data_IF_664462540482
#
_entry.id   IF_664462540482
#
_cell.length_a   1.000
_cell.length_b   1.000
_cell.length_c   1.000
_cell.angle_alpha   90.00
_cell.angle_beta   90.00
_cell.angle_gamma   90.00
#
_symmetry.space_group_name_H-M   'P 1'
#
loop_
_entity.id
_entity.type
_entity.pdbx_description
1 polymer ?
#
# COMPACT_ATOMS: atom_id res chain seq x y z
N UNK A 1 -4.55 18.95 -7.40
CA UNK A 1 -3.50 18.84 -6.75
C UNK A 1 -2.45 20.13 -6.35
N UNK A 2 -2.13 19.88 -5.17
CA UNK A 2 -1.83 21.44 -4.41
C UNK A 2 -0.02 21.14 -4.88
N UNK A 3 0.27 21.85 -5.40
CA UNK A 3 1.63 22.21 -5.49
C UNK A 3 2.57 22.70 -4.30
N UNK A 4 1.80 23.07 -3.35
CA UNK A 4 2.49 23.83 -1.84
C UNK A 4 2.21 22.12 -1.09
N UNK A 5 1.46 21.50 -1.05
CA UNK A 5 1.50 20.59 0.13
C UNK A 5 1.16 19.35 -0.72
N UNK A 6 2.23 18.39 -1.35
CA UNK A 6 2.14 17.31 -2.44
C UNK A 6 1.88 16.01 -1.08
N UNK A 7 1.12 14.81 -2.15
CA UNK A 7 0.63 14.29 -1.24
C UNK A 7 1.12 12.77 -2.31
N UNK A 8 2.18 11.50 -1.67
CA UNK A 8 2.23 10.81 -2.26
C UNK A 8 1.65 9.82 -1.73
N UNK A 9 1.14 8.73 -2.55
CA UNK A 9 0.08 7.73 -2.19
C UNK A 9 0.74 6.13 -2.58
N UNK A 10 0.56 5.35 -1.76
CA UNK A 10 1.47 4.15 -1.96
C UNK A 10 -0.15 2.91 -1.71
N UNK A 11 -0.53 2.85 -2.71
CA UNK A 11 -1.66 1.31 -2.46
C UNK A 11 -1.29 0.62 -2.55
N UNK A 12 -1.91 -0.91 -2.41
CA UNK A 12 -0.96 -2.31 -2.68
C UNK A 12 -2.20 -3.28 -1.75
N UNK A 13 -1.79 -4.36 -1.90
CA UNK A 13 -2.55 -5.54 -0.74
C UNK A 13 -1.31 -6.18 0.00
N UNK A 14 -1.95 -6.24 1.13
CA UNK A 14 -1.50 -6.51 2.72
C UNK A 14 -0.26 -7.96 2.70
N UNK A 15 0.88 -7.78 2.80
CA UNK A 15 1.56 -9.15 2.00
C UNK A 15 2.56 -8.01 0.59
N UNK A 16 2.47 -7.54 0.33
CA UNK A 16 2.88 -7.17 -0.92
C UNK A 16 4.76 -6.45 -0.76
N UNK A 17 4.88 -6.57 0.21
CA UNK A 17 5.97 -6.12 0.90
C UNK A 17 6.10 -4.31 1.18
N UNK A 18 4.70 -4.01 2.06
CA UNK A 18 4.33 -2.43 2.12
C UNK A 18 5.83 -2.48 3.31
N UNK A 19 6.05 -3.05 4.12
CA UNK A 19 7.26 -2.66 5.51
C UNK A 19 8.37 -2.65 4.53
N UNK A 20 8.90 -3.12 3.26
CA UNK A 20 9.79 -3.17 2.52
C UNK A 20 9.79 -1.82 2.05
N UNK A 21 8.67 -1.33 1.13
CA UNK A 21 8.02 0.05 0.43
C UNK A 21 8.34 1.36 1.75
N UNK A 22 8.10 1.11 3.02
CA UNK A 22 8.17 1.96 3.65
C UNK A 22 9.48 2.42 4.29
N UNK A 23 10.21 1.74 3.96
CA UNK A 23 11.02 1.47 4.35
C UNK A 23 12.43 1.71 3.58
N UNK A 24 12.50 1.86 2.09
CA UNK A 24 12.85 2.63 0.65
C UNK A 24 12.51 4.02 0.82
N UNK A 25 10.75 3.89 1.21
CA UNK A 25 10.70 5.40 1.25
C UNK A 25 11.62 6.46 2.32
N UNK A 26 11.53 6.12 3.72
CA UNK A 26 12.62 6.56 4.67
C UNK A 26 13.90 6.47 4.41
N UNK A 27 14.45 6.15 3.78
CA UNK A 27 15.28 5.82 3.22
C UNK A 27 16.27 7.32 2.37
N UNK A 28 14.90 7.33 1.16
CA UNK A 28 15.18 8.58 0.44
C UNK A 28 14.60 9.88 0.97
N UNK A 29 14.05 9.86 1.94
CA UNK A 29 13.63 11.16 2.20
C UNK A 29 14.96 11.36 3.49
N UNK A 30 15.04 10.59 4.24
CA UNK A 30 15.97 10.40 5.51
C UNK A 30 18.02 11.44 4.21
N UNK A 31 17.88 10.93 3.06
CA UNK A 31 18.56 10.65 2.48
C UNK A 31 18.65 12.20 1.78
N UNK A 32 17.68 12.70 1.53
CA UNK A 32 17.17 14.17 0.34
C UNK A 32 16.82 15.21 1.92
N UNK A 33 16.66 14.67 2.89
CA UNK A 33 16.06 16.05 4.20
C UNK A 33 15.04 15.86 3.90
N UNK A 34 13.97 15.20 3.57
CA UNK A 34 12.57 15.65 3.38
C UNK A 34 11.65 15.02 4.56
N UNK A 35 10.90 15.81 5.34
CA UNK A 35 10.21 15.79 6.73
C UNK A 35 9.00 15.65 5.89
N UNK A 36 8.53 14.26 6.26
CA UNK A 36 7.00 13.73 5.68
C UNK A 36 6.08 13.64 6.99
N UNK A 37 4.72 14.17 6.85
CA UNK A 37 3.65 13.65 7.71
C UNK A 37 3.39 11.89 7.14
N UNK A 38 2.93 11.29 8.18
CA UNK A 38 2.62 10.02 7.66
C UNK A 38 1.47 9.67 8.02
N UNK A 39 0.66 8.32 7.07
CA UNK A 39 -0.38 7.88 7.42
C UNK A 39 -0.33 6.19 6.96
N UNK A 40 -0.49 5.90 8.55
CA UNK A 40 -1.00 3.97 7.81
C UNK A 40 -2.57 3.82 7.50
N UNK A 41 -2.53 3.12 6.47
CA UNK A 41 -3.72 3.23 5.84
C UNK A 41 -5.11 2.63 7.08
N UNK A 42 -4.09 1.26 7.81
CA UNK A 42 -5.14 0.95 9.17
C UNK A 42 -5.70 1.72 10.30
N UNK A 43 -5.05 3.32 9.98
CA UNK A 43 -5.29 4.14 11.17
C UNK A 43 -7.17 4.14 10.62
N UNK A 44 -7.27 4.19 9.26
CA UNK A 44 -8.82 4.50 8.52
C UNK A 44 -9.79 3.12 8.86
N UNK A 45 -9.40 2.38 9.40
CA UNK A 45 -10.37 1.16 9.72
C UNK A 45 -11.22 1.44 10.68
N UNK A 46 -12.59 1.25 10.21
CA UNK A 46 -14.14 1.52 10.89
C UNK A 46 -13.78 0.50 12.36
N UNK A 47 -13.29 -0.03 12.39
CA UNK A 47 -13.43 -1.28 13.49
C UNK A 47 -12.08 -1.77 14.40
N UNK A 48 -12.36 -2.14 15.08
CA UNK A 48 -10.95 -2.67 16.20
C UNK A 48 -11.23 -3.87 16.15
N UNK A 49 -9.68 -5.00 16.52
CA UNK A 49 -9.87 -6.27 16.36
C UNK A 49 -11.11 -7.07 17.04
N UNK A 50 -11.69 -6.26 17.89
CA UNK A 50 -12.86 -7.43 18.38
C UNK A 50 -14.01 -6.95 17.92
N UNK A 51 -14.26 -5.62 17.76
CA UNK A 51 -15.34 -4.98 16.63
C UNK A 51 -15.51 -5.82 15.29
N UNK A 52 -14.48 -6.26 14.76
CA UNK A 52 -14.29 -6.26 13.54
C UNK A 52 -15.12 -7.60 13.28
N UNK A 53 -14.17 -8.86 14.04
CA UNK A 53 -14.65 -10.33 14.57
C UNK A 53 -16.29 -10.14 14.52
N UNK A 54 -16.79 -9.28 15.67
CA UNK A 54 -17.98 -9.16 15.82
C UNK A 54 -19.07 -8.95 14.69
N UNK A 55 -18.74 -7.90 13.59
CA UNK A 55 -19.60 -7.63 12.43
C UNK A 55 -19.33 -8.21 11.43
N UNK A 56 -18.01 -8.85 11.11
CA UNK A 56 -18.16 -10.05 10.71
C UNK A 56 -19.01 -10.92 11.11
N UNK A 57 -19.67 -11.95 12.24
CA UNK A 57 -20.18 -12.76 12.88
C UNK A 57 -21.70 -12.39 12.15
N UNK A 58 -21.62 -10.85 12.41
CA UNK A 58 -23.39 -10.65 12.53
C UNK A 58 -23.60 -10.58 10.40
N UNK A 59 -22.80 -10.10 10.28
CA UNK A 59 -22.94 -10.32 8.77
C UNK A 59 -23.29 -11.87 8.49
N UNK A 60 -22.10 -12.45 8.66
CA UNK A 60 -22.37 -13.41 8.01
C UNK A 60 -23.66 -14.59 8.17
N UNK A 61 -24.11 -13.95 10.00
CA UNK A 61 -25.22 -14.27 10.36
C UNK A 61 -26.55 -13.83 9.30
N UNK A 62 -26.13 -12.97 9.00
CA UNK A 62 -27.60 -12.24 7.71
C UNK A 62 -26.93 -12.68 6.67
N UNK A 63 -26.41 -13.72 6.26
CA UNK A 63 -26.08 -13.89 4.88
C UNK A 63 -25.42 -13.35 4.00
N UNK A 64 -24.58 -12.05 4.54
CA UNK A 64 -23.13 -11.01 3.93
C UNK A 64 -21.91 -12.14 4.29
N UNK A 65 -21.89 -13.08 3.35
CA UNK A 65 -20.14 -13.75 3.63
C UNK A 65 -18.97 -12.86 2.72
N UNK A 66 -19.10 -11.23 2.64
CA UNK A 66 -18.19 -10.78 2.07
C UNK A 66 -17.55 -10.02 2.71
N UNK A 67 -18.37 -9.18 3.70
CA UNK A 67 -17.70 -8.87 4.52
C UNK A 67 -16.14 -8.37 4.64
N UNK A 68 -15.26 -7.56 4.41
CA UNK A 68 -13.86 -7.35 4.87
C UNK A 68 -13.37 -6.19 4.75
N UNK A 69 -12.18 -6.45 5.40
CA UNK A 69 -11.28 -4.73 5.29
C UNK A 69 -11.32 -4.69 3.57
N UNK A 70 -11.19 -5.16 2.70
CA UNK A 70 -11.23 -4.61 1.62
C UNK A 70 -11.99 -3.78 1.45
N UNK A 71 -13.43 -3.65 1.76
CA UNK A 71 -14.81 -3.33 1.43
C UNK A 71 -14.81 -2.20 2.09
N UNK A 72 -15.89 -0.95 1.62
CA UNK A 72 -15.76 0.50 1.75
C UNK A 72 -16.43 0.31 3.16
N UNK A 73 -17.28 -0.31 3.91
CA UNK A 73 -17.90 -0.37 5.02
C UNK A 73 -17.22 -0.57 6.13
N UNK A 74 -16.13 -1.05 5.91
CA UNK A 74 -14.67 -1.41 6.79
C UNK A 74 -13.69 -0.34 7.11
N UNK A 75 -14.23 0.54 6.37
CA UNK A 75 -13.18 1.58 6.47
C UNK A 75 -13.37 3.08 6.16
N UNK A 76 -12.94 4.03 6.86
CA UNK A 76 -13.69 5.65 6.71
C UNK A 76 -13.15 6.43 5.84
N UNK A 77 -13.85 5.72 4.94
CA UNK A 77 -12.51 6.47 3.59
C UNK A 77 -12.64 7.80 3.05
N UNK A 78 -14.19 8.21 3.50
CA UNK A 78 -14.60 9.54 3.84
C UNK A 78 -13.58 10.61 4.47
N UNK A 79 -13.25 10.08 5.71
CA UNK A 79 -12.51 10.73 6.55
C UNK A 79 -11.04 10.83 5.59
N UNK A 80 -10.68 9.84 5.12
CA UNK A 80 -9.12 9.48 4.47
C UNK A 80 -9.34 10.78 3.27
N UNK A 81 -10.34 10.69 2.66
CA UNK A 81 -10.32 11.39 1.53
C UNK A 81 -10.44 13.35 2.23
N UNK A 82 -11.47 13.85 3.00
CA UNK A 82 -11.01 14.70 3.61
C UNK A 82 -9.48 15.22 4.19
N UNK A 83 -8.60 14.36 4.81
CA UNK A 83 -7.50 14.17 5.76
C UNK A 83 -6.53 14.98 3.96
N UNK A 84 -6.95 13.89 3.16
CA UNK A 84 -6.04 14.13 2.26
C UNK A 84 -5.96 15.70 1.64
N UNK A 85 -7.50 16.21 1.05
CA UNK A 85 -7.91 17.21 1.00
C UNK A 85 -7.72 18.17 1.80
N UNK A 86 -7.30 18.17 3.03
CA UNK A 86 -7.42 19.18 4.20
C UNK A 86 -5.51 19.22 4.22
N UNK A 87 -4.62 18.06 4.05
CA UNK A 87 -3.35 18.45 3.91
C UNK A 87 -3.33 19.03 2.31
N UNK A 88 -3.48 18.69 0.99
CA UNK A 88 -3.49 19.37 -0.09
C UNK A 88 -3.40 21.10 0.45
N UNK A 89 -5.17 21.23 1.09
CA UNK A 89 -5.28 23.02 1.04
C UNK A 89 -4.16 23.61 2.35
N UNK A 90 -3.98 22.97 3.06
CA UNK A 90 -3.45 23.52 4.77
C UNK A 90 -2.15 22.92 4.88
N UNK A 91 -1.60 21.90 4.55
CA UNK A 91 -0.61 21.46 4.98
C UNK A 91 -0.68 20.22 6.52
N UNK A 92 -2.02 20.29 7.03
CA UNK A 92 -2.68 19.84 8.17
C UNK A 92 -3.64 19.04 7.84
N UNK A 93 -3.66 18.12 9.07
CA UNK A 93 -4.60 16.82 8.68
C UNK A 93 -4.65 16.18 10.01
N UNK A 94 -5.26 14.88 10.21
CA UNK A 94 -5.51 14.03 11.34
C UNK A 94 -4.97 12.95 11.06
N UNK A 95 -4.22 11.91 11.82
CA UNK A 95 -4.07 10.92 12.00
C UNK A 95 -4.54 9.82 13.40
N UNK A 96 -4.40 8.67 13.16
CA UNK A 96 -4.06 7.46 14.29
C UNK A 96 -3.48 6.21 14.52
N UNK A 97 -2.90 5.30 15.08
CA UNK A 97 -2.53 4.63 14.77
C UNK A 97 -3.63 3.30 15.35
N UNK A 98 -3.34 2.05 14.46
CA UNK A 98 -3.95 1.04 14.93
C UNK A 98 -2.81 0.19 15.82
N UNK A 99 -2.71 -0.24 16.53
CA UNK A 99 -1.73 -0.84 17.30
C UNK A 99 -2.04 -2.24 17.04
N UNK A 100 -0.78 -2.87 16.51
CA UNK A 100 -0.23 -4.07 16.01
C UNK A 100 -0.46 -5.51 17.04
N UNK A 101 0.79 -5.29 17.92
CA UNK A 101 1.45 -6.00 18.43
C UNK A 101 2.07 -5.54 19.71
N UNK A 102 2.36 -5.70 20.78
CA UNK A 102 2.94 -5.61 22.18
C UNK A 102 3.92 -4.25 22.01
N UNK A 103 5.45 -4.74 20.88
CA UNK A 103 6.18 -3.32 21.30
C UNK A 103 5.72 -2.54 20.79
N UNK A 104 4.37 -1.96 19.51
CA UNK A 104 3.65 -0.93 19.28
C UNK A 104 2.56 -0.42 20.43
N UNK A 105 2.72 -1.24 21.36
CA UNK A 105 1.69 -1.07 22.27
C UNK A 105 2.20 -0.40 23.47
N UNK A 106 3.25 -0.77 24.00
CA UNK A 106 4.47 -0.25 24.86
C UNK A 106 4.70 0.94 24.38
N UNK A 107 5.22 1.31 23.09
CA UNK A 107 5.27 2.60 22.51
C UNK A 107 4.25 3.63 22.78
N UNK A 108 3.09 3.25 22.62
CA UNK A 108 1.77 4.07 22.14
C UNK A 108 1.03 3.58 23.20
N UNK A 109 1.18 3.37 24.49
CA UNK A 109 0.44 3.25 25.87
C UNK A 109 -1.09 2.07 25.33
N UNK A 110 -1.28 1.59 24.27
CA UNK A 110 -2.74 1.47 23.46
C UNK A 110 -2.14 0.06 23.44
N UNK A 111 -3.41 -0.85 24.10
CA UNK A 111 -3.72 -2.17 23.52
C UNK A 111 -3.50 -2.49 22.35
N UNK A 112 -3.27 -3.92 22.42
CA UNK A 112 -2.81 -4.32 20.80
C UNK A 112 -4.33 -4.83 20.13
N UNK A 113 -4.52 -4.27 18.92
CA UNK A 113 -5.49 -4.68 18.05
C UNK A 113 -6.62 -3.13 18.31
N UNK A 114 -6.36 -2.86 19.04
CA UNK A 114 -7.04 -0.96 19.18
C UNK A 114 -6.40 0.16 18.52
N UNK A 115 -7.09 1.21 18.33
CA UNK A 115 -6.64 2.73 18.24
C UNK A 115 -6.43 3.67 19.07
N UNK A 116 -5.19 4.58 18.63
CA UNK A 116 -5.07 5.23 19.76
C UNK A 116 -5.65 6.44 19.41
N UNK A 117 -6.06 7.30 20.13
CA UNK A 117 -6.49 8.91 19.79
C UNK A 117 -5.67 9.80 18.46
N UNK A 118 -6.78 10.07 18.26
CA UNK A 118 -6.14 10.97 16.67
C UNK A 118 -5.65 12.19 17.21
N UNK A 119 -4.47 12.46 16.54
CA UNK A 119 -3.60 13.57 16.51
C UNK A 119 -3.80 14.41 15.50
N UNK A 120 -2.94 15.65 15.80
CA UNK A 120 -2.77 16.64 14.27
C UNK A 120 -1.23 15.90 13.72
N UNK A 121 -1.06 16.56 12.38
CA UNK A 121 0.43 16.09 11.88
C UNK A 121 1.36 16.82 12.70
N UNK A 122 2.68 16.79 12.42
CA UNK A 122 3.83 17.39 13.33
C UNK A 122 3.65 18.94 11.70
N UNK A 123 3.92 20.31 12.09
CA UNK A 123 3.96 21.16 11.62
C UNK A 123 5.21 21.22 10.53
N UNK A 124 5.20 22.20 9.75
CA UNK A 124 6.44 22.07 8.46
C UNK A 124 6.81 20.96 7.63
N UNK A 125 5.77 19.96 7.02
CA UNK A 125 6.28 19.22 6.62
C UNK A 125 6.53 18.99 5.03
N UNK A 126 7.19 18.25 4.65
CA UNK A 126 7.84 18.51 3.36
C UNK A 126 6.26 18.05 1.90
N UNK A 127 5.48 17.02 2.79
CA UNK A 127 4.71 15.81 1.95
C UNK A 127 3.92 15.61 2.74
N UNK A 128 3.47 14.87 2.09
CA UNK A 128 2.15 13.56 3.11
C UNK A 128 2.39 12.37 2.31
N UNK A 129 2.70 11.34 2.81
CA UNK A 129 2.83 9.95 2.83
C UNK A 129 2.06 9.05 3.14
N UNK A 130 1.11 8.23 2.29
CA UNK A 130 0.62 7.55 2.92
C UNK A 130 1.06 6.24 2.30
N UNK A 131 0.69 5.30 3.27
CA UNK A 131 0.58 3.61 3.04
C UNK A 131 -0.54 2.82 3.34
N UNK A 132 -1.13 2.40 2.09
CA UNK A 132 -2.25 1.18 2.93
C UNK A 132 -2.89 0.16 1.46
N UNK A 133 -4.00 -0.23 1.22
CA UNK A 133 -4.94 -0.37 1.26
C UNK A 133 -5.74 -0.10 -0.22
N UNK A 134 -6.21 1.38 0.25
CA UNK A 134 -7.27 2.30 -0.30
C UNK A 134 -6.69 3.82 -0.49
N UNK A 135 -5.25 3.98 -0.76
CA UNK A 135 -4.61 5.02 -1.58
C UNK A 135 -4.84 6.37 -2.67
N UNK A 136 -5.22 4.91 -3.62
CA UNK A 136 -6.10 5.40 -4.49
C UNK A 136 -7.41 5.07 -5.36
N UNK A 137 -8.36 5.07 -4.23
CA UNK A 137 -9.79 3.98 -4.55
C UNK A 137 -10.47 5.55 -5.09
N UNK A 138 -11.16 5.22 -5.80
CA UNK A 138 -12.24 5.81 -6.72
C UNK A 138 -13.98 5.31 -6.72
N UNK A 139 -15.23 5.98 -6.28
CA UNK A 139 -16.24 5.36 -5.97
C UNK A 139 -17.15 6.50 -6.53
N UNK A 140 -18.37 6.30 -6.69
CA UNK A 140 -19.03 7.39 -6.66
C UNK A 140 -19.48 8.40 -5.44
N UNK A 141 -19.05 7.64 -4.34
CA UNK A 141 -18.95 8.41 -3.58
C UNK A 141 -17.45 9.49 -2.67
N UNK A 142 -16.86 8.88 -3.36
CA UNK A 142 -15.53 8.71 -2.89
C UNK A 142 -13.99 9.14 -3.71
N UNK A 143 -13.62 9.99 -3.67
CA UNK A 143 -12.33 10.08 -4.89
C UNK A 143 -11.27 10.82 -4.01
N UNK A 144 -10.08 9.20 -3.89
CA UNK A 144 -8.68 10.01 -2.75
C UNK A 144 -7.87 9.87 -4.34
N UNK A 145 -8.01 8.99 -4.75
CA UNK A 145 -7.33 9.24 -6.11
C UNK A 145 -6.48 10.81 -6.92
N UNK A 146 -7.56 12.07 -7.04
CA UNK A 146 -7.45 12.84 -7.06
C UNK A 146 -6.45 14.04 -6.59
N UNK A 147 -6.81 13.52 -5.29
CA UNK A 147 -5.69 14.42 -4.32
C UNK A 147 -4.23 13.99 -4.15
N UNK A 148 -3.60 12.90 -4.67
CA UNK A 148 -2.28 12.59 -4.84
C UNK A 148 -1.63 13.09 -6.07
N UNK A 149 -0.53 13.67 -5.88
CA UNK A 149 0.77 14.11 -6.73
C UNK A 149 1.27 13.02 -7.48
N UNK A 150 1.68 11.58 -6.54
CA UNK A 150 2.01 10.75 -7.18
C UNK A 150 1.24 9.78 -6.38
N UNK A 151 0.79 8.57 -7.30
CA UNK A 151 0.24 7.32 -6.88
C UNK A 151 0.72 6.31 -7.01
N UNK A 152 1.55 4.86 -6.31
CA UNK A 152 1.85 3.99 -6.90
C UNK A 152 1.55 2.70 -6.49
N UNK A 153 0.99 1.86 -7.07
CA UNK A 153 0.55 0.38 -6.62
C UNK A 153 1.79 -0.40 -6.62
N UNK A 154 1.83 -1.12 -5.26
CA UNK A 154 2.58 -2.50 -4.61
C UNK A 154 1.96 -3.62 -4.45
N UNK A 155 1.63 -4.51 -5.29
CA UNK A 155 1.18 -5.65 -5.91
C UNK A 155 1.66 -7.39 -5.82
N UNK A 156 1.67 -8.01 -5.85
CA UNK A 156 1.93 -9.08 -5.87
C UNK A 156 0.89 -9.76 -7.05
N UNK A 157 1.34 -10.69 -7.94
CA UNK A 157 0.14 -11.56 -8.15
C UNK A 157 -0.77 -12.32 -7.75
N UNK A 158 -1.86 -12.81 -7.43
CA UNK A 158 -2.91 -13.09 -6.83
C UNK A 158 -2.30 -14.37 -6.28
N UNK A 159 -1.88 -14.97 -6.86
CA UNK A 159 -1.17 -16.22 -6.26
C UNK A 159 -0.37 -16.33 -4.88
N UNK A 160 0.20 -14.94 -5.41
CA UNK A 160 1.63 -14.95 -4.30
C UNK A 160 0.84 -14.26 -2.86
N UNK A 161 -0.14 -13.14 -3.34
CA UNK A 161 -0.92 -12.85 -2.43
C UNK A 161 -1.46 -13.76 -1.07
N UNK A 162 -2.04 -14.70 -1.61
CA UNK A 162 -2.69 -16.17 -1.28
C UNK A 162 -1.69 -16.49 -0.49
N UNK A 163 -0.57 -17.11 -0.50
CA UNK A 163 0.77 -17.46 -0.14
C UNK A 163 0.73 -17.13 1.15
N UNK A 164 1.27 -15.84 0.65
CA UNK A 164 1.60 -14.03 1.90
C UNK A 164 0.49 -14.40 2.91
N UNK A 165 -0.88 -14.50 2.54
CA UNK A 165 -2.25 -14.71 3.70
C UNK A 165 -2.09 -16.06 4.12
N UNK A 166 -2.06 -17.10 3.88
CA UNK A 166 -1.73 -18.55 4.19
C UNK A 166 -0.78 -18.92 5.13
N UNK A 167 0.69 -18.37 4.67
CA UNK A 167 1.31 -17.90 5.92
C UNK A 167 1.35 -17.56 7.25
N UNK A 168 0.83 -16.06 7.16
CA UNK A 168 0.62 -15.22 8.35
C UNK A 168 -0.53 -15.59 9.03
N UNK A 169 -1.82 -16.84 8.55
CA UNK A 169 -2.32 -16.69 9.06
C UNK A 169 -2.52 -18.30 9.86
N UNK A 170 -1.84 -19.37 9.74
CA UNK A 170 -1.11 -20.60 9.82
C UNK A 170 0.28 -19.76 11.03
N UNK A 171 1.25 -18.90 10.79
CA UNK A 171 1.76 -18.65 11.92
C UNK A 171 1.27 -18.21 13.10
N UNK A 172 0.23 -17.40 13.02
CA UNK A 172 -0.16 -16.38 14.08
C UNK A 172 -1.57 -16.64 14.63
N UNK A 173 -2.20 -17.81 14.10
CA UNK A 173 -3.55 -18.02 14.35
C UNK A 173 -3.92 -19.64 14.39
N UNK A 174 -3.02 -20.22 13.88
CA UNK A 174 -3.28 -21.91 13.85
C UNK A 174 -4.41 -22.60 13.13
N UNK A 175 -4.90 -21.90 11.82
CA UNK A 175 -5.76 -22.36 11.52
C UNK A 175 -6.11 -23.25 10.66
N UNK A 176 -7.51 -23.56 10.32
CA UNK A 176 -6.68 -24.67 8.92
C UNK A 176 -7.18 -24.83 7.56
N UNK A 177 -6.53 -25.25 6.51
CA UNK A 177 -6.73 -24.58 5.30
C UNK A 177 -7.91 -24.16 4.83
N UNK A 178 -9.00 -24.54 5.09
CA UNK A 178 -9.79 -24.80 4.77
C UNK A 178 -10.64 -23.03 5.06
N UNK A 179 -10.84 -23.19 6.84
CA UNK A 179 -10.88 -21.89 7.19
C UNK A 179 -10.22 -20.45 6.31
N UNK A 180 -8.68 -20.85 5.58
CA UNK A 180 -8.16 -20.15 5.14
C UNK A 180 -8.41 -19.36 3.86
N UNK A 181 -9.19 -21.15 3.27
CA UNK A 181 -9.80 -20.60 1.80
C UNK A 181 -11.07 -19.75 2.02
N UNK A 182 -11.65 -20.04 2.98
CA UNK A 182 -12.80 -19.56 3.13
C UNK A 182 -12.79 -17.94 3.47
N UNK A 183 -11.69 -17.73 3.96
CA UNK A 183 -11.45 -16.56 4.30
C UNK A 183 -11.02 -15.51 2.88
N UNK A 184 -10.31 -16.08 2.65
CA UNK A 184 -9.81 -16.10 0.59
C UNK A 184 -10.88 -15.34 0.11
N UNK A 185 -12.34 -16.74 0.40
CA UNK A 185 -13.15 -15.99 -1.20
C UNK A 185 -13.90 -14.95 -0.48
N UNK A 186 -14.12 -15.17 1.16
CA UNK A 186 -15.08 -13.59 1.18
C UNK A 186 -14.68 -12.54 0.38
N UNK A 187 -13.48 -13.11 0.34
CA UNK A 187 -12.81 -11.10 0.26
C UNK A 187 -12.47 -11.11 -1.15
N UNK A 188 -12.89 -12.09 -2.10
CA UNK A 188 -12.69 -11.69 -3.24
C UNK A 188 -13.66 -11.00 -4.17
N UNK A 189 -14.88 -10.37 -3.60
CA UNK A 189 -15.75 -9.89 -4.14
C UNK A 189 -15.02 -8.32 -3.92
N UNK A 190 -15.19 -7.83 -2.83
CA UNK A 190 -14.78 -6.56 -2.09
C UNK A 190 -12.84 -6.12 -3.12
N UNK A 191 -12.23 -7.64 -3.21
CA UNK A 191 -10.73 -7.11 -4.17
C UNK A 191 -10.90 -6.90 -5.88
N UNK A 192 -11.70 -7.26 -6.04
CA UNK A 192 -12.49 -7.30 -7.32
C UNK A 192 -12.74 -5.79 -7.74
N UNK A 193 -13.77 -5.35 -6.60
CA UNK A 193 -14.81 -3.88 -7.26
C UNK A 193 -14.20 -2.54 -6.13
N UNK A 194 -12.94 -2.93 -5.30
CA UNK A 194 -12.02 -2.01 -4.33
C UNK A 194 -10.65 -2.10 -4.53
N UNK A 195 -10.17 -3.07 -4.61
CA UNK A 195 -8.85 -3.37 -4.64
C UNK A 195 -7.98 -3.23 -6.27
N UNK A 196 -8.74 -3.99 -6.81
CA UNK A 196 -7.92 -3.84 -8.50
C UNK A 196 -8.32 -2.64 -9.18
N UNK A 197 -9.24 -2.04 -8.78
CA UNK A 197 -9.39 -0.83 -10.19
C UNK A 197 -8.85 -0.01 -9.37
N UNK A 198 -7.86 0.66 -8.10
CA UNK A 198 -7.18 1.47 -7.82
C UNK A 198 -5.75 0.95 -8.59
N UNK A 199 -4.93 -0.10 -9.06
CA UNK A 199 -4.26 -0.06 -9.98
C UNK A 199 -4.16 0.60 -11.20
N UNK A 200 -5.35 0.87 -11.47
CA UNK A 200 -5.62 1.46 -13.31
C UNK A 200 -5.61 3.37 -12.66
N UNK A 201 -5.49 3.41 -11.40
CA UNK A 201 -5.48 4.99 -10.99
C UNK A 201 -3.83 5.41 -10.68
N UNK A 202 -3.19 4.61 -10.30
CA UNK A 202 -1.68 4.43 -9.96
C UNK A 202 -0.72 5.40 -11.19
N UNK A 203 0.34 5.59 -10.85
CA UNK A 203 1.09 6.31 -12.27
C UNK A 203 2.02 5.48 -12.61
N UNK A 204 2.58 4.69 -11.01
CA UNK A 204 3.28 3.35 -11.64
C UNK A 204 2.91 2.71 -10.96
N UNK A 205 3.05 1.06 -11.53
CA UNK A 205 2.97 0.04 -10.72
C UNK A 205 3.98 -1.12 -10.68
N UNK A 206 4.14 -1.41 -9.59
CA UNK A 206 5.43 -2.49 -8.88
C UNK A 206 4.11 -3.85 -8.60
N UNK A 207 4.59 -4.67 -9.62
CA UNK A 207 3.97 -5.71 -9.83
C UNK A 207 4.93 -7.02 -9.45
N UNK A 208 4.91 -8.05 -8.22
CA UNK A 208 5.94 -8.98 -7.89
C UNK A 208 5.09 -9.49 -8.58
N UNK A 209 5.80 -10.96 -9.10
CA UNK A 209 5.65 -12.06 -9.72
C UNK A 209 6.48 -13.36 -9.32
N UNK A 210 6.04 -14.11 -8.80
CA UNK A 210 7.20 -15.39 -8.54
C UNK A 210 7.63 -15.87 -9.76
N UNK A 211 8.96 -16.87 -9.82
CA UNK A 211 9.34 -17.27 -10.98
C UNK A 211 9.57 -18.61 -11.18
N UNK A 212 9.12 -18.98 -9.39
CA UNK A 212 8.53 -21.10 -8.89
C UNK A 212 6.68 -21.34 -9.12
N UNK A 213 6.91 -22.31 -8.98
CA UNK A 213 5.51 -22.62 -8.63
C UNK A 213 4.59 -22.48 -7.79
N UNK A 214 3.36 -21.72 -8.24
CA UNK A 214 2.42 -20.94 -7.11
C UNK A 214 1.04 -21.45 -7.83
N UNK A 215 0.88 -22.33 -8.81
CA UNK A 215 -0.30 -23.22 -9.19
C UNK A 215 -1.30 -23.44 -8.17
N UNK A 216 -0.62 -24.39 -6.99
CA UNK A 216 -1.50 -24.47 -5.88
C UNK A 216 -0.90 -23.24 -4.57
N UNK A 217 -1.21 -23.05 -4.24
CA UNK A 217 -0.70 -21.60 -3.11
C UNK A 217 -1.67 -22.19 -2.27
N UNK A 218 -2.32 -22.86 -1.77
CA UNK A 218 -2.69 -23.65 -0.57
C UNK A 218 -1.55 -24.56 0.17
N UNK A 219 -1.33 -25.17 -0.19
CA UNK A 219 0.02 -25.99 -0.27
C UNK A 219 1.53 -25.98 -0.45
N UNK A 220 1.56 -24.18 -0.57
CA UNK A 220 2.87 -23.46 -0.43
C UNK A 220 3.56 -23.89 0.34
N UNK A 221 4.48 -24.42 1.19
CA UNK A 221 5.62 -24.94 2.58
C UNK A 221 5.79 -23.32 2.56
N UNK A 222 6.15 -22.14 1.81
CA UNK A 222 7.10 -20.77 2.13
C UNK A 222 6.68 -19.79 1.06
N UNK A 223 6.64 -18.68 1.41
CA UNK A 223 6.37 -17.82 0.54
C UNK A 223 8.13 -17.59 -0.30
N UNK A 224 7.55 -17.45 -1.43
CA UNK A 224 9.11 -17.31 -2.40
C UNK A 224 9.73 -16.27 -2.12
N UNK A 225 10.71 -16.64 -2.30
CA UNK A 225 11.71 -15.02 -2.16
C UNK A 225 12.11 -14.09 -2.88
N UNK A 226 12.40 -12.55 -2.51
CA UNK A 226 12.80 -11.77 -3.51
C UNK A 226 13.61 -12.57 -4.76
N UNK A 227 14.89 -13.15 -4.81
CA UNK A 227 15.22 -14.15 -5.87
C UNK A 227 14.68 -15.21 -6.64
N UNK A 228 13.85 -15.53 -5.70
CA UNK A 228 12.50 -16.50 -7.07
C UNK A 228 11.64 -15.81 -7.41
N UNK A 229 11.74 -14.99 -7.67
CA UNK A 229 10.86 -13.60 -8.55
C UNK A 229 11.05 -12.45 -9.24
N UNK A 230 10.77 -11.74 -10.13
CA UNK A 230 10.86 -10.59 -10.68
C UNK A 230 9.94 -9.71 -10.26
N UNK A 231 10.19 -8.40 -10.72
CA UNK A 231 9.11 -7.03 -10.60
C UNK A 231 9.35 -6.82 -11.64
N UNK A 232 7.69 -6.57 -12.12
CA UNK A 232 7.32 -5.52 -13.59
C UNK A 232 6.78 -4.50 -13.20
N UNK A 233 7.74 -3.14 -13.71
CA UNK A 233 7.45 -2.12 -13.33
C UNK A 233 6.79 -1.45 -14.63
N UNK A 234 5.77 -1.05 -14.08
CA UNK A 234 5.04 0.09 -15.26
C UNK A 234 4.56 0.90 -14.83
N UNK A 235 4.50 1.88 -16.05
CA UNK A 235 4.44 3.43 -16.21
C UNK A 235 3.22 4.04 -16.52
N UNK A 236 2.63 4.22 -16.16
CA UNK A 236 1.27 5.25 -16.70
C UNK A 236 1.75 5.73 -18.24
N UNK A 237 2.43 6.55 -18.22
CA UNK A 237 3.03 7.55 -18.71
C UNK A 237 4.87 7.26 -18.71
N UNK A 238 4.97 6.67 -19.83
CA UNK A 238 6.33 6.46 -19.87
C UNK A 238 7.64 7.91 -20.55
N UNK A 239 6.79 9.04 -21.02
CA UNK A 239 8.23 9.95 -20.99
C UNK A 239 8.68 10.64 -19.70
N UNK A 240 10.28 10.66 -20.47
CA UNK A 240 10.76 11.06 -18.94
C UNK A 240 11.70 10.27 -18.85
N UNK A 241 11.11 9.05 -18.98
CA UNK A 241 11.98 7.55 -18.08
C UNK A 241 12.93 7.43 -19.17
N UNK A 242 14.53 7.39 -18.41
CA UNK A 242 15.20 6.54 -19.36
C UNK A 242 15.53 5.35 -19.14
N UNK A 243 14.39 4.31 -19.62
CA UNK A 243 14.88 2.89 -19.62
C UNK A 243 16.22 2.04 -19.71
N UNK A 244 17.11 3.20 -20.71
CA UNK A 244 19.04 2.75 -20.97
C UNK A 244 19.29 2.90 -19.61
N UNK A 245 19.39 3.91 -18.95
CA UNK A 245 20.09 3.92 -17.60
C UNK A 245 19.30 3.06 -16.63
N UNK A 246 17.91 2.70 -16.52
CA UNK A 246 17.38 2.00 -15.56
C UNK A 246 18.05 0.22 -15.98
N UNK A 247 17.86 0.10 -17.05
CA UNK A 247 18.77 -1.48 -17.67
C UNK A 247 20.50 -1.57 -17.35
N UNK A 248 20.98 -0.30 -17.54
CA UNK A 248 22.81 -0.47 -17.09
C UNK A 248 22.80 -0.62 -15.47
N UNK A 249 21.79 0.66 -14.65
CA UNK A 249 22.10 0.04 -13.48
C UNK A 249 21.07 -0.63 -12.66
N UNK A 250 20.59 -1.28 -13.37
CA UNK A 250 19.59 -2.63 -12.78
C UNK A 250 20.42 -3.85 -13.60
N UNK A 251 21.33 -5.06 -13.40
CA UNK A 251 21.52 -5.71 -13.99
C UNK A 251 20.42 -6.81 -14.41
N UNK A 252 20.42 -7.60 -15.36
CA UNK A 252 19.71 -8.73 -15.89
C UNK A 252 18.14 -8.46 -15.91
N UNK A 253 17.75 -6.68 -15.85
CA UNK A 253 16.77 -6.16 -16.36
C UNK A 253 16.10 -6.48 -17.58
N UNK A 254 15.30 -6.26 -18.37
CA UNK A 254 14.53 -6.35 -20.08
C UNK A 254 13.70 -5.46 -19.90
N UNK A 255 13.08 -4.97 -21.05
CA UNK A 255 11.85 -4.52 -21.01
C UNK A 255 10.99 -5.69 -21.58
N UNK A 256 10.05 -5.66 -21.46
CA UNK A 256 8.52 -6.64 -21.38
C UNK A 256 7.54 -5.75 -22.42
N UNK A 257 7.29 -4.38 -22.54
CA UNK A 257 6.70 -3.41 -23.22
C UNK A 257 7.38 -2.48 -23.37
N UNK A 258 6.96 -1.39 -24.03
CA UNK A 258 7.85 -0.05 -24.67
C UNK A 258 7.61 0.91 -23.06
N UNK A 259 6.28 0.36 -22.30
CA UNK A 259 6.00 1.55 -20.91
C UNK A 259 6.42 0.59 -19.55
N UNK A 260 7.20 -0.67 -19.87
CA UNK A 260 7.62 -1.40 -18.55
C UNK A 260 8.44 -2.60 -18.61
N UNK A 261 9.50 -2.02 -17.48
CA UNK A 261 10.76 -2.57 -17.36
C UNK A 261 10.35 -3.95 -16.46
N UNK A 262 10.93 -4.95 -16.32
CA UNK A 262 11.27 -6.39 -15.50
C UNK A 262 12.46 -6.25 -15.13
N UNK A 263 12.67 -6.44 -13.61
CA UNK A 263 13.64 -6.33 -12.51
C UNK A 263 13.64 -7.33 -11.49
N UNK A 264 14.88 -8.21 -11.52
CA UNK A 264 15.30 -8.94 -10.57
C UNK A 264 14.52 -8.94 -9.07
N UNK A 265 13.79 -9.63 -8.35
CA UNK A 265 13.23 -9.32 -6.86
C UNK A 265 13.68 -8.59 -6.29
N UNK A 266 15.11 -9.25 -5.94
CA UNK A 266 16.16 -8.86 -5.05
C UNK A 266 16.38 -6.99 -5.40
N UNK A 267 16.26 -6.64 -6.94
CA UNK A 267 16.57 -5.25 -7.13
C UNK A 267 15.82 -4.77 -6.50
N UNK A 268 14.35 -5.00 -6.33
CA UNK A 268 13.52 -4.24 -5.86
C UNK A 268 13.70 -2.77 -5.12
N UNK A 269 14.56 -2.98 -4.09
CA UNK A 269 14.37 -1.67 -3.31
C UNK A 269 15.30 -0.44 -4.48
N UNK A 270 16.42 -1.25 -5.07
CA UNK A 270 17.43 -0.07 -5.86
C UNK A 270 16.48 0.23 -7.13
N UNK A 271 15.97 -0.15 -7.73
CA UNK A 271 14.61 0.33 -8.76
C UNK A 271 13.79 1.50 -8.28
N UNK A 272 13.32 1.05 -7.11
CA UNK A 272 12.18 2.21 -6.54
C UNK A 272 13.64 3.35 -6.32
N UNK A 273 14.30 3.21 -5.40
CA UNK A 273 15.35 3.95 -5.11
C UNK A 273 15.50 4.78 -6.93
N UNK A 274 16.49 4.27 -7.56
CA UNK A 274 16.66 5.17 -8.50
C UNK A 274 15.09 5.72 -9.70
N UNK A 275 13.76 5.10 -9.66
CA UNK A 275 13.00 5.55 -10.30
C UNK A 275 12.14 6.70 -9.38
N UNK A 276 11.99 6.67 -8.21
CA UNK A 276 11.08 7.30 -7.17
C UNK A 276 11.78 8.70 -6.61
N UNK A 277 13.13 8.44 -6.26
CA UNK A 277 14.10 9.95 -6.17
C UNK A 277 13.75 10.45 -6.81
N UNK A 278 13.87 10.78 -8.35
CA UNK A 278 14.27 12.32 -9.14
C UNK A 278 12.33 12.46 -9.19
N UNK A 279 11.09 11.29 -8.71
CA UNK A 279 10.32 12.13 -9.12
C UNK A 279 9.76 12.80 -7.73
N UNK A 280 10.26 12.36 -6.50
CA UNK A 280 10.21 13.03 -5.22
C UNK A 280 10.81 14.47 -5.40
N UNK A 281 11.94 14.65 -5.67
CA UNK A 281 12.44 15.49 -5.80
C UNK A 281 12.20 16.69 -6.65
N UNK A 282 11.44 16.19 -8.02
CA UNK A 282 10.84 17.15 -8.75
C UNK A 282 9.40 17.58 -8.25
N UNK A 283 8.73 16.87 -7.19
CA UNK A 283 7.66 17.61 -6.29
C UNK A 283 8.02 18.65 -5.24
N UNK A 284 8.90 18.03 -4.58
CA UNK A 284 9.30 18.90 -3.48
C UNK A 284 10.02 20.41 -4.14
N UNK A 285 10.46 20.25 -5.45
CA UNK A 285 11.33 21.21 -6.04
C UNK A 285 9.96 22.49 -6.52
N UNK A 286 9.32 21.96 -6.56
CA UNK A 286 7.93 22.27 -7.30
C UNK A 286 7.16 23.40 -6.11
N UNK A 287 7.12 22.32 -5.15
CA UNK A 287 6.49 22.99 -3.59
C UNK A 287 7.37 24.09 -3.30
N UNK A 288 8.60 24.81 -3.18
CA UNK A 288 9.72 25.40 -2.91
C UNK A 288 9.67 26.18 -3.67
N UNK A 289 9.27 26.35 -4.97
CA UNK A 289 9.13 27.29 -6.05
C UNK A 289 8.15 28.06 -6.34
N UNK A 290 6.67 27.39 -5.77
CA UNK A 290 5.51 27.84 -5.37
C UNK A 290 5.28 28.51 -3.89
N UNK A 291 6.16 28.57 -2.91
CA UNK A 291 6.42 29.30 -1.77
C UNK A 291 6.94 31.00 -2.27
#
# INVERSE_FOLDING_TARGET
>A
MSVKHPIISVTGSSGAGTTSVKKTFDQIFRREGITAAYIEGDAFHTYDRAEMKRVMAEKAAAGDLHFSHFGLEANRLSDLEETFRSYGATGNGRTRTYVHDAEEAERWGTPPGTFTDWRGFEPDTDLLFYEGLHGAVVTDTVDIARHADLKIGVVPVINLEWIQKLHRDKSTRGYSTEAVADTILRRMPDYIHFITPQFTQTDINFQRVPTVDTSNPFIARWIPTPDESMVVIRFRDPRGIDFAYLRTMLQDSFMSRANSIVVPGGKLDLAMQLILTPMILQIVDRKRRAE
#
